data_IF_272104783029
#
_entry.id   IF_272104783029
#
_cell.length_a   1.000
_cell.length_b   1.000
_cell.length_c   1.000
_cell.angle_alpha   90.00
_cell.angle_beta   90.00
_cell.angle_gamma   90.00
#
_symmetry.space_group_name_H-M   'P 1'
#
loop_
_entity.id
_entity.type
_entity.pdbx_description
1 polymer ?
#
# COMPACT_ATOMS: atom_id res chain seq x y z
N UNK A 1 -8.82 -0.09 -32.86
CA UNK A 1 -8.87 -0.31 -31.00
C UNK A 1 -9.27 -2.00 -30.74
N UNK A 2 -7.91 -2.03 -29.88
CA UNK A 2 -8.00 -3.24 -29.37
C UNK A 2 -9.43 -3.27 -28.23
N UNK A 3 -10.15 -4.15 -28.27
CA UNK A 3 -10.79 -4.33 -27.12
C UNK A 3 -9.63 -5.10 -25.24
N UNK A 4 -10.14 -4.07 -24.71
CA UNK A 4 -8.96 -4.21 -23.62
C UNK A 4 -10.20 -5.42 -22.25
N UNK A 5 -11.24 -4.95 -22.79
CA UNK A 5 -12.50 -6.09 -22.11
C UNK A 5 -12.09 -7.54 -22.69
N UNK A 6 -12.24 -8.00 -24.06
CA UNK A 6 -11.77 -8.58 -24.58
C UNK A 6 -10.63 -9.65 -24.22
N UNK A 7 -9.76 -9.26 -24.06
CA UNK A 7 -8.39 -9.18 -23.25
C UNK A 7 -8.79 -9.64 -22.17
N UNK A 8 -9.11 -8.79 -21.13
CA UNK A 8 -9.48 -9.03 -19.59
C UNK A 8 -10.42 -10.78 -19.52
N UNK A 9 -11.22 -10.85 -20.50
CA UNK A 9 -12.58 -11.95 -20.95
C UNK A 9 -11.99 -13.30 -20.81
N UNK A 10 -10.40 -13.07 -21.93
CA UNK A 10 -9.53 -14.36 -22.45
C UNK A 10 -8.72 -14.37 -21.36
N UNK A 11 -8.23 -13.80 -20.48
CA UNK A 11 -7.51 -13.82 -19.14
C UNK A 11 -8.09 -14.68 -18.32
N UNK A 12 -9.71 -14.47 -17.65
CA UNK A 12 -10.37 -15.03 -17.07
C UNK A 12 -10.84 -16.44 -17.31
N UNK A 13 -10.91 -16.51 -18.47
CA UNK A 13 -11.01 -17.96 -19.41
C UNK A 13 -10.17 -18.83 -19.38
N UNK A 14 -8.46 -18.00 -19.04
CA UNK A 14 -7.13 -18.74 -19.29
C UNK A 14 -7.05 -18.96 -20.58
N UNK A 15 -7.70 -18.51 -21.43
CA UNK A 15 -7.20 -18.26 -23.11
C UNK A 15 -5.87 -18.03 -23.79
N UNK A 16 -5.65 -17.23 -23.18
CA UNK A 16 -4.52 -16.71 -23.12
C UNK A 16 -3.19 -16.18 -22.23
N UNK A 17 -1.90 -16.59 -21.94
CA UNK A 17 -1.07 -15.67 -22.03
C UNK A 17 -0.65 -14.55 -21.73
N UNK A 18 -0.23 -14.05 -20.08
CA UNK A 18 -0.13 -12.45 -20.45
C UNK A 18 1.84 -12.43 -21.12
N UNK A 19 2.35 -13.28 -21.41
CA UNK A 19 3.58 -12.87 -22.10
C UNK A 19 3.47 -12.94 -23.60
N UNK A 20 1.96 -13.54 -23.88
CA UNK A 20 1.58 -13.37 -25.60
C UNK A 20 1.03 -11.61 -25.83
N UNK A 21 0.56 -11.77 -25.38
CA UNK A 21 -0.20 -10.14 -25.31
C UNK A 21 -0.16 -8.81 -24.80
N UNK A 22 1.17 -9.22 -23.97
CA UNK A 22 2.04 -7.67 -23.08
C UNK A 22 3.18 -7.73 -23.65
N UNK A 23 3.66 -6.32 -23.93
CA UNK A 23 4.97 -5.93 -23.50
C UNK A 23 5.62 -5.68 -22.27
N UNK A 24 6.55 -5.05 -21.22
CA UNK A 24 7.26 -4.23 -20.96
C UNK A 24 7.96 -3.46 -21.24
N UNK A 25 7.64 -2.33 -21.52
CA UNK A 25 8.31 -1.06 -21.88
C UNK A 25 8.52 0.15 -20.86
N UNK A 26 10.20 0.82 -20.90
CA UNK A 26 10.51 1.80 -20.06
C UNK A 26 9.75 3.02 -20.72
N UNK A 27 8.95 3.64 -19.52
CA UNK A 27 7.86 4.70 -19.74
C UNK A 27 8.50 6.22 -19.05
N UNK A 28 8.83 7.21 -19.27
CA UNK A 28 9.10 8.84 -19.02
C UNK A 28 8.24 8.68 -17.48
N UNK A 29 8.65 9.55 -16.70
CA UNK A 29 7.97 9.90 -15.22
C UNK A 29 6.61 10.61 -15.59
N UNK A 30 6.31 11.08 -16.35
CA UNK A 30 5.46 12.32 -17.07
C UNK A 30 4.31 11.15 -17.38
N UNK A 31 4.38 9.76 -18.30
CA UNK A 31 4.12 8.86 -18.70
C UNK A 31 3.00 7.91 -17.54
N UNK A 32 4.15 7.64 -16.51
CA UNK A 32 3.93 7.35 -15.27
C UNK A 32 2.90 7.46 -14.13
N UNK A 33 3.07 9.32 -14.37
CA UNK A 33 2.59 10.26 -13.30
C UNK A 33 1.17 10.23 -13.94
N UNK A 34 0.74 10.34 -15.09
CA UNK A 34 -0.57 10.49 -15.78
C UNK A 34 -1.25 9.12 -15.63
N UNK A 35 -0.96 8.19 -15.97
CA UNK A 35 -1.74 6.79 -15.57
C UNK A 35 -1.93 6.58 -14.10
N UNK A 36 -0.81 6.87 -13.38
CA UNK A 36 -1.30 6.63 -11.62
C UNK A 36 -2.24 7.38 -11.46
N UNK A 37 -2.23 8.75 -11.80
CA UNK A 37 -2.89 9.90 -11.35
C UNK A 37 -4.64 9.60 -11.53
N UNK A 38 -4.83 8.59 -12.72
CA UNK A 38 -5.79 8.77 -13.34
C UNK A 38 -6.01 7.49 -12.49
N UNK A 39 -5.59 6.10 -12.13
CA UNK A 39 -6.04 4.93 -12.08
C UNK A 39 -5.55 3.96 -10.76
N UNK A 40 -4.89 4.96 -10.09
CA UNK A 40 -4.17 4.61 -8.73
C UNK A 40 -5.26 5.22 -7.79
N UNK A 41 -5.57 4.35 -6.06
CA UNK A 41 -6.65 5.12 -5.42
C UNK A 41 -5.70 6.24 -5.00
N UNK A 42 -4.74 6.29 -4.46
CA UNK A 42 -3.73 7.83 -4.09
C UNK A 42 -3.83 8.90 -5.49
N UNK A 43 -4.56 8.72 -6.48
CA UNK A 43 -4.80 9.79 -7.13
C UNK A 43 -3.40 10.69 -7.70
N UNK A 44 -3.81 11.76 -6.63
CA UNK A 44 -2.50 13.04 -6.98
C UNK A 44 -1.45 13.14 -6.24
N UNK A 45 -1.34 11.89 -5.17
CA UNK A 45 -0.56 12.05 -4.25
C UNK A 45 1.02 11.91 -5.02
N UNK A 46 1.46 12.86 -4.56
CA UNK A 46 2.84 13.17 -5.37
C UNK A 46 4.03 11.44 -4.58
N UNK A 47 4.78 10.84 -5.65
CA UNK A 47 5.75 10.41 -5.41
C UNK A 47 7.12 10.69 -6.20
N UNK A 48 8.26 10.19 -6.15
CA UNK A 48 9.56 10.45 -6.43
C UNK A 48 9.66 9.05 -7.42
N UNK A 49 10.06 9.08 -8.72
CA UNK A 49 10.41 7.68 -9.28
C UNK A 49 11.46 7.96 -9.82
N UNK A 50 12.72 6.42 -10.19
CA UNK A 50 13.91 6.65 -10.69
C UNK A 50 13.69 5.90 -11.96
N UNK A 51 12.87 4.42 -11.77
CA UNK A 51 12.90 3.98 -12.84
C UNK A 51 11.01 3.38 -13.06
N UNK A 52 10.36 3.72 -14.17
CA UNK A 52 9.17 3.13 -14.64
C UNK A 52 9.12 2.50 -15.93
N UNK A 53 7.89 1.42 -16.00
CA UNK A 53 7.69 0.34 -16.52
C UNK A 53 6.19 0.14 -16.48
N UNK A 54 5.92 0.44 -17.65
CA UNK A 54 4.85 0.30 -18.38
C UNK A 54 4.31 -1.02 -19.02
N UNK A 55 3.35 -1.27 -18.82
CA UNK A 55 2.76 -2.57 -19.43
C UNK A 55 1.49 -2.17 -20.59
N UNK A 56 2.09 -2.70 -21.36
CA UNK A 56 1.12 -2.64 -22.93
C UNK A 56 0.93 -3.21 -23.85
N UNK A 57 -0.21 -3.30 -24.58
CA UNK A 57 -0.59 -4.14 -25.06
C UNK A 57 0.23 -4.44 -26.23
N UNK A 58 0.73 -5.47 -26.60
CA UNK A 58 1.41 -6.00 -27.88
C UNK A 58 1.05 -5.67 -28.92
N UNK A 59 2.29 -4.92 -29.60
CA UNK A 59 2.15 -4.33 -30.78
C UNK A 59 1.25 -2.89 -31.28
N UNK A 60 1.25 -2.57 -29.57
CA UNK A 60 0.05 -1.39 -29.94
C UNK A 60 0.99 -0.09 -28.33
N UNK A 61 0.72 1.02 -28.52
CA UNK A 61 1.10 2.22 -27.69
C UNK A 61 0.30 2.04 -26.51
N UNK A 62 -0.75 1.20 -26.21
CA UNK A 62 -2.02 1.44 -25.32
C UNK A 62 -1.07 1.07 -23.82
N UNK A 63 -0.98 1.46 -23.24
CA UNK A 63 -0.60 1.45 -21.27
C UNK A 63 -2.01 1.32 -20.64
N UNK A 64 -1.81 -0.58 -20.06
CA UNK A 64 -2.29 -1.05 -19.07
C UNK A 64 -2.05 -1.00 -17.55
N UNK A 65 -1.40 -0.65 -17.79
CA UNK A 65 -0.60 -1.28 -16.38
C UNK A 65 0.61 -0.04 -16.16
N UNK A 66 0.87 0.21 -14.79
CA UNK A 66 2.52 0.90 -14.71
C UNK A 66 3.11 0.77 -13.15
N UNK A 67 4.66 -0.09 -12.86
CA UNK A 67 5.00 0.10 -11.95
C UNK A 67 6.21 1.02 -11.90
N UNK A 68 6.39 1.53 -10.74
CA UNK A 68 7.50 2.75 -10.35
C UNK A 68 8.25 2.13 -9.55
N UNK A 69 9.37 2.57 -9.27
CA UNK A 69 10.70 2.78 -8.17
C UNK A 69 11.29 3.87 -8.00
N UNK A 70 11.58 3.90 -6.41
CA UNK A 70 12.63 4.79 -6.41
C UNK A 70 13.57 4.32 -5.32
N UNK A 71 14.70 5.51 -4.83
CA UNK A 71 15.03 5.30 -3.70
C UNK A 71 14.27 5.00 -2.44
N UNK A 72 14.34 4.56 -1.73
CA UNK A 72 13.43 3.97 -0.23
C UNK A 72 13.52 5.38 0.34
N UNK A 73 12.07 5.43 0.76
CA UNK A 73 11.70 7.29 1.40
C UNK A 73 12.36 6.44 2.74
N UNK A 74 13.17 7.85 3.41
CA UNK A 74 13.25 8.12 5.00
C UNK A 74 15.17 7.47 5.28
N UNK A 75 15.41 8.30 5.48
CA UNK A 75 17.06 8.32 5.94
C UNK A 75 17.55 7.17 6.71
N UNK A 76 16.67 6.28 7.42
CA UNK A 76 16.96 5.32 8.10
C UNK A 76 16.19 3.99 7.75
N UNK A 77 15.60 4.02 6.23
CA UNK A 77 15.10 2.64 5.95
C UNK A 77 15.56 2.09 5.41
N UNK A 78 17.04 1.96 4.60
CA UNK A 78 18.09 1.12 4.39
C UNK A 78 18.93 0.58 5.35
N UNK A 79 19.01 1.55 6.21
CA UNK A 79 20.25 1.15 7.84
C UNK A 79 19.07 -0.18 8.32
N UNK A 80 17.73 0.49 8.54
CA UNK A 80 16.75 -0.89 9.27
C UNK A 80 16.30 -2.32 8.28
N UNK A 81 16.44 -2.26 7.12
CA UNK A 81 16.15 -3.34 6.18
C UNK A 81 17.53 -4.43 5.99
N UNK A 82 18.41 -3.56 5.50
CA UNK A 82 19.61 -3.93 5.64
C UNK A 82 21.39 -3.91 5.97
N UNK A 83 21.18 -2.88 6.61
CA UNK A 83 22.50 -1.75 7.67
C UNK A 83 23.03 -1.25 6.45
N UNK A 84 22.66 -0.66 5.47
CA UNK A 84 23.08 0.06 4.54
C UNK A 84 22.82 1.45 4.54
N UNK A 85 23.98 2.28 4.28
CA UNK A 85 23.83 3.73 4.20
C UNK A 85 22.55 4.50 3.71
N UNK A 86 22.66 5.61 3.90
CA UNK A 86 21.18 5.95 3.09
C UNK A 86 21.04 6.67 1.62
N UNK A 87 22.14 6.31 1.11
CA UNK A 87 22.52 6.39 -0.18
C UNK A 87 22.87 5.22 -1.21
N UNK A 88 22.72 4.35 -0.43
CA UNK A 88 22.91 3.00 -1.23
C UNK A 88 21.85 3.26 -2.04
N UNK A 89 22.04 3.12 -3.98
CA UNK A 89 21.70 2.68 -4.65
C UNK A 89 20.89 1.46 -5.30
N UNK A 90 21.71 1.05 -4.77
CA UNK A 90 21.45 -0.57 -5.24
C UNK A 90 20.17 -1.47 -4.70
N UNK A 91 19.13 -0.51 -4.10
CA UNK A 91 18.05 -1.14 -2.95
C UNK A 91 17.36 -0.06 -3.64
N UNK A 92 15.91 -0.82 -4.29
CA UNK A 92 14.93 0.18 -4.79
C UNK A 92 13.16 -0.28 -3.62
N UNK A 93 13.25 0.70 -3.74
CA UNK A 93 11.27 0.77 -3.23
C UNK A 93 10.75 0.88 -4.18
N UNK A 94 9.37 0.00 -4.50
CA UNK A 94 8.33 -0.02 -5.54
C UNK A 94 7.12 1.10 -5.18
N UNK A 95 6.99 2.21 -5.33
CA UNK A 95 6.23 2.95 -4.80
C UNK A 95 5.18 3.17 -5.74
N UNK A 96 5.14 2.53 -6.70
CA UNK A 96 3.67 2.16 -6.89
C UNK A 96 3.46 1.28 -7.80
N UNK A 97 2.17 0.55 -7.70
CA UNK A 97 2.03 -0.20 -8.67
C UNK A 97 0.37 -0.22 -9.28
N UNK A 98 -0.08 0.44 -10.33
CA UNK A 98 -1.17 0.68 -11.17
C UNK A 98 -1.68 -0.58 -12.12
N UNK A 99 -2.62 -0.66 -12.26
CA UNK A 99 -3.16 -1.22 -13.56
C UNK A 99 -4.46 -1.12 -13.90
N UNK A 100 -5.32 -0.72 -14.79
CA UNK A 100 -6.19 -0.72 -15.44
C UNK A 100 -7.28 -1.53 -14.45
N UNK A 101 -8.95 -1.01 -13.89
CA UNK A 101 -9.20 -1.57 -12.84
C UNK A 101 -9.93 -3.11 -13.89
N UNK A 102 -10.75 -3.23 -15.24
CA UNK A 102 -10.97 -3.73 -15.74
C UNK A 102 -9.69 -5.52 -15.88
N UNK A 103 -8.54 -4.92 -15.51
CA UNK A 103 -7.30 -5.83 -15.53
C UNK A 103 -7.25 -6.77 -14.27
N UNK A 104 -7.90 -6.47 -13.34
CA UNK A 104 -7.98 -6.61 -11.89
C UNK A 104 -8.25 -7.95 -11.77
N UNK A 105 -7.84 -9.13 -10.86
CA UNK A 105 -7.95 -10.43 -10.86
C UNK A 105 -7.66 -11.38 -11.91
N UNK A 106 -6.39 -10.67 -12.56
CA UNK A 106 -5.79 -11.27 -13.64
C UNK A 106 -4.69 -11.40 -13.42
N UNK A 107 -3.58 -12.22 -14.01
CA UNK A 107 -2.25 -12.36 -14.00
C UNK A 107 -1.09 -11.32 -14.38
N UNK A 108 -1.83 -10.16 -15.11
CA UNK A 108 -1.27 -9.14 -15.95
C UNK A 108 -0.49 -8.49 -14.87
N UNK A 109 -0.54 -8.23 -13.56
CA UNK A 109 -0.30 -7.32 -12.11
C UNK A 109 1.09 -7.71 -12.28
N UNK A 110 1.21 -9.01 -11.52
CA UNK A 110 2.25 -10.24 -11.34
C UNK A 110 3.07 -10.38 -12.69
N UNK A 111 2.37 -10.47 -14.05
CA UNK A 111 3.56 -10.21 -15.19
C UNK A 111 4.20 -8.97 -14.79
N UNK A 112 3.91 -7.84 -14.98
CA UNK A 112 3.95 -6.71 -14.94
C UNK A 112 5.58 -6.37 -14.29
N UNK A 113 4.81 -6.92 -12.30
CA UNK A 113 5.77 -6.78 -11.62
C UNK A 113 7.22 -7.75 -11.79
N UNK A 114 6.52 -8.78 -11.89
CA UNK A 114 7.88 -9.91 -11.80
C UNK A 114 8.48 -9.60 -12.87
N UNK A 115 8.28 -9.14 -14.33
CA UNK A 115 9.43 -8.74 -15.13
C UNK A 115 9.98 -7.44 -15.05
N UNK A 116 9.47 -6.15 -14.63
CA UNK A 116 9.68 -5.09 -14.33
C UNK A 116 11.30 -5.62 -13.55
N UNK A 117 10.78 -6.04 -11.99
CA UNK A 117 12.24 -6.13 -11.31
C UNK A 117 12.99 -7.41 -12.08
N UNK A 118 12.64 -7.76 -12.95
CA UNK A 118 14.09 -8.90 -14.26
C UNK A 118 14.81 -7.43 -14.28
N UNK A 119 14.33 -6.66 -15.33
CA UNK A 119 14.63 -5.23 -15.80
C UNK A 119 15.47 -4.52 -14.66
N UNK A 120 15.22 -4.04 -13.42
CA UNK A 120 15.96 -4.08 -12.47
C UNK A 120 17.53 -4.40 -12.28
N UNK A 121 17.38 -6.18 -12.91
CA UNK A 121 18.92 -6.14 -12.34
C UNK A 121 19.75 -5.83 -13.21
N UNK A 122 19.49 -4.81 -15.01
CA UNK A 122 20.53 -4.12 -15.36
C UNK A 122 20.97 -2.81 -14.97
N UNK A 123 20.36 -2.45 -13.86
CA UNK A 123 21.24 -1.36 -13.01
C UNK A 123 21.29 -1.89 -11.86
N UNK A 124 21.88 -3.19 -11.43
CA UNK A 124 22.49 -3.04 -10.77
C UNK A 124 21.56 -3.44 -9.45
N UNK A 125 20.48 -3.24 -9.24
CA UNK A 125 19.32 -3.30 -8.16
C UNK A 125 19.77 -4.79 -7.11
N UNK A 126 20.08 -4.60 -6.51
CA UNK A 126 19.94 -5.92 -5.22
C UNK A 126 18.99 -6.26 -4.64
N UNK A 127 18.30 -5.44 -4.37
CA UNK A 127 17.00 -6.02 -3.51
C UNK A 127 15.45 -4.74 -3.64
N UNK A 128 14.13 -5.07 -4.22
CA UNK A 128 13.12 -4.51 -4.13
C UNK A 128 12.65 -4.65 -2.89
N UNK A 129 12.44 -3.36 -2.36
CA UNK A 129 11.46 -3.42 -0.83
C UNK A 129 9.78 -2.82 -1.81
N UNK A 130 8.88 -3.24 -0.43
CA UNK A 130 7.45 -2.56 -0.77
C UNK A 130 6.99 -2.82 0.77
N UNK A 131 5.72 -2.31 0.84
CA UNK A 131 5.00 -1.76 1.49
C UNK A 131 3.34 -1.55 1.85
N UNK A 132 2.79 -2.45 1.85
CA UNK A 132 1.43 -2.93 1.69
C UNK A 132 0.98 -1.99 3.01
N UNK A 133 -0.63 -1.76 2.58
CA UNK A 133 -1.15 -0.65 3.64
C UNK A 133 -2.37 -1.99 4.17
N UNK A 134 -1.78 -2.08 5.69
CA UNK A 134 -2.42 -3.24 5.99
C UNK A 134 -4.29 -2.98 6.25
N UNK A 135 -4.31 -1.65 6.71
CA UNK A 135 -5.82 -1.07 6.29
C UNK A 135 -6.55 -1.25 4.87
N UNK A 136 -5.87 -1.77 4.24
CA UNK A 136 -6.18 -2.51 2.61
C UNK A 136 -6.28 -3.59 2.08
N UNK A 137 -5.21 -4.49 2.58
CA UNK A 137 -4.44 -5.21 1.85
C UNK A 137 -3.46 -6.15 1.97
N UNK A 138 -3.48 -7.10 2.34
CA UNK A 138 -2.60 -8.06 2.76
C UNK A 138 -1.07 -8.61 1.77
N UNK A 139 -1.31 -7.91 0.87
CA UNK A 139 -0.18 -7.49 -0.03
C UNK A 139 -0.14 -8.99 -1.05
N UNK A 140 -0.76 -9.74 -1.16
CA UNK A 140 -1.13 -10.54 -2.06
C UNK A 140 -0.44 -10.69 -3.22
N UNK A 141 -0.52 -9.46 -4.05
CA UNK A 141 0.56 -9.48 -5.28
C UNK A 141 1.92 -9.65 -5.00
N UNK A 142 2.50 -9.30 -3.75
CA UNK A 142 3.49 -9.26 -3.49
C UNK A 142 4.06 -10.57 -3.26
N UNK A 143 3.04 -11.40 -2.39
CA UNK A 143 3.35 -12.70 -2.36
C UNK A 143 3.13 -13.69 -3.21
N UNK A 144 2.17 -13.44 -4.50
CA UNK A 144 2.61 -14.11 -5.37
C UNK A 144 3.84 -14.09 -6.63
N UNK A 145 4.50 -12.64 -6.29
CA UNK A 145 5.82 -12.38 -7.08
C UNK A 145 6.55 -13.00 -6.14
N UNK A 146 6.62 -13.98 -5.32
CA UNK A 146 8.06 -14.43 -4.18
C UNK A 146 8.69 -13.30 -3.43
N UNK A 147 8.05 -12.06 -2.96
CA UNK A 147 8.76 -11.57 -2.15
C UNK A 147 8.49 -12.03 -0.83
N UNK A 148 9.58 -11.59 0.16
CA UNK A 148 9.63 -12.69 1.40
C UNK A 148 8.33 -11.39 2.01
N UNK A 149 7.76 -11.85 3.34
CA UNK A 149 7.60 -11.20 4.44
C UNK A 149 8.04 -10.59 5.88
N UNK A 150 8.32 -9.85 5.96
CA UNK A 150 9.04 -9.29 6.97
C UNK A 150 8.10 -8.05 8.47
N UNK A 151 7.09 -8.79 8.43
CA UNK A 151 5.90 -8.30 9.87
C UNK A 151 5.34 -7.43 9.38
N UNK A 152 4.74 -6.55 10.36
CA UNK A 152 4.23 -4.69 9.76
C UNK A 152 5.45 -3.91 10.59
N UNK A 153 5.54 -2.75 9.90
CA UNK A 153 6.14 -1.84 10.12
C UNK A 153 5.91 -1.56 11.83
N UNK A 154 6.78 -0.77 12.51
CA UNK A 154 6.42 -0.08 13.19
C UNK A 154 5.58 1.09 13.37
N UNK A 155 4.24 0.99 14.33
CA UNK A 155 3.43 2.43 14.61
C UNK A 155 3.71 3.45 14.41
N UNK A 156 3.39 4.69 13.18
CA UNK A 156 3.56 5.68 13.19
C UNK A 156 2.47 6.93 13.24
N UNK A 157 2.71 7.37 13.71
CA UNK A 157 1.57 8.58 14.20
C UNK A 157 1.71 9.84 12.94
N UNK A 158 0.96 10.34 12.53
CA UNK A 158 0.19 11.79 11.55
C UNK A 158 -0.32 12.44 12.63
N UNK A 159 -0.07 14.23 11.86
CA UNK A 159 -0.34 15.18 13.18
C UNK A 159 -1.15 15.79 12.14
N UNK A 160 -2.49 15.27 12.62
CA UNK A 160 -3.81 15.96 12.41
C UNK A 160 -3.91 17.90 12.86
N UNK A 161 -4.40 18.31 12.12
CA UNK A 161 -4.85 20.19 12.51
C UNK A 161 -5.99 20.32 12.81
N UNK A 162 -6.38 21.29 13.62
CA UNK A 162 -8.25 21.41 13.74
C UNK A 162 -8.72 21.53 13.05
N UNK A 163 -8.44 22.24 12.38
CA UNK A 163 -9.38 21.86 10.70
C UNK A 163 -9.32 20.34 9.84
N UNK A 164 -9.06 19.29 10.60
CA UNK A 164 -9.19 18.19 10.03
C UNK A 164 -7.52 17.47 8.73
N UNK A 165 -7.25 18.66 8.31
CA UNK A 165 -6.31 18.90 7.22
C UNK A 165 -5.02 18.10 8.14
N UNK A 166 -4.29 16.73 7.16
CA UNK A 166 -2.74 16.06 7.96
C UNK A 166 -1.77 16.96 7.60
N UNK A 167 -0.94 17.21 8.27
CA UNK A 167 0.38 17.74 7.91
C UNK A 167 1.40 16.73 7.84
N UNK A 168 1.63 16.85 6.24
CA UNK A 168 2.63 15.53 5.60
C UNK A 168 4.06 16.45 6.83
N UNK A 169 4.67 14.75 7.30
CA UNK A 169 5.86 14.65 7.89
C UNK A 169 6.53 15.78 8.13
N UNK A 170 6.50 16.82 8.93
CA UNK A 170 7.41 17.67 9.26
C UNK A 170 7.52 18.53 10.05
N UNK A 171 8.03 19.41 10.77
CA UNK A 171 7.76 20.41 11.63
C UNK A 171 6.24 20.90 11.91
N UNK A 172 5.89 20.33 13.33
CA UNK A 172 4.17 21.05 13.41
C UNK A 172 4.54 22.77 14.24
N UNK A 173 5.43 22.66 14.35
CA UNK A 173 6.11 24.33 14.93
C UNK A 173 4.85 24.73 16.45
N UNK A 174 4.40 25.49 16.01
CA UNK A 174 3.78 26.29 17.35
C UNK A 174 1.71 25.92 16.79
N UNK A 175 1.55 24.32 15.71
CA UNK A 175 0.29 24.32 15.22
C UNK A 175 -0.26 23.32 16.12
N UNK A 176 -1.49 24.50 16.44
CA UNK A 176 -2.59 23.16 17.10
C UNK A 176 -3.06 21.98 16.36
N UNK A 177 -3.48 21.43 16.80
CA UNK A 177 -3.49 19.79 16.79
C UNK A 177 -3.12 18.14 17.55
N UNK A 178 -3.82 17.32 16.56
CA UNK A 178 -3.47 16.15 17.69
C UNK A 178 -2.42 15.17 16.94
N UNK A 179 -1.45 14.06 17.53
CA UNK A 179 -1.07 12.98 16.45
C UNK A 179 -2.02 11.72 17.04
N UNK A 180 -2.20 11.34 15.61
CA UNK A 180 -3.48 10.50 15.60
C UNK A 180 -2.43 8.93 14.95
N UNK A 181 -2.30 7.52 15.43
CA UNK A 181 -2.02 6.69 14.79
C UNK A 181 -2.72 6.55 13.67
N UNK A 182 -1.46 6.07 12.64
CA UNK A 182 -1.68 5.66 11.19
C UNK A 182 -1.90 4.46 11.39
N UNK A 183 -2.72 3.92 10.39
CA UNK A 183 -2.22 2.28 9.65
C UNK A 183 -1.04 1.88 9.65
N UNK A 184 -0.45 0.50 9.71
CA UNK A 184 0.67 0.31 9.69
C UNK A 184 0.76 -0.56 8.52
N UNK A 185 2.08 -0.52 8.27
CA UNK A 185 2.20 -0.95 6.62
C UNK A 185 2.98 -2.68 6.77
N UNK A 186 3.03 -3.20 6.21
CA UNK A 186 2.93 -4.76 5.51
C UNK A 186 4.22 -4.66 5.09
N UNK A 187 5.59 -5.10 5.31
CA UNK A 187 6.65 -4.82 4.89
C UNK A 187 6.75 -6.24 4.29
N UNK A 188 7.60 -6.52 2.69
CA UNK A 188 7.83 -7.14 1.58
C UNK A 188 8.87 -6.47 1.05
N UNK A 189 9.92 -7.81 0.90
CA UNK A 189 11.09 -7.30 -0.08
C UNK A 189 11.69 -8.63 -0.97
N UNK A 190 12.05 -8.17 -2.06
CA UNK A 190 12.30 -9.03 -3.42
C UNK A 190 14.01 -9.35 -3.34
N UNK A 191 14.60 -9.93 -3.08
CA UNK A 191 15.58 -10.40 -2.87
C UNK A 191 16.59 -10.99 -4.18
N UNK A 192 17.32 -10.00 -5.10
CA UNK A 192 17.98 -10.36 -6.04
C UNK A 192 19.47 -10.92 -5.97
N UNK A 193 20.32 -9.93 -5.00
CA UNK A 193 21.50 -10.46 -4.63
C UNK A 193 21.35 -10.98 -2.95
N UNK A 194 21.33 -12.74 -3.59
CA UNK A 194 21.18 -13.78 -2.63
C UNK A 194 22.72 -13.29 -1.16
N UNK A 195 23.25 -12.50 -1.67
CA UNK A 195 24.26 -12.14 -0.88
C UNK A 195 24.13 -11.03 0.15
N UNK A 196 23.29 -10.60 0.29
CA UNK A 196 22.68 -9.32 0.87
C UNK A 196 21.23 -10.03 1.74
N UNK A 197 21.62 -9.82 2.99
CA UNK A 197 20.96 -10.41 4.52
C UNK A 197 20.01 -9.25 5.15
N UNK A 198 18.71 -9.69 5.08
CA UNK A 198 17.72 -8.38 5.32
C UNK A 198 17.91 -8.74 7.14
N UNK A 199 18.01 -7.37 7.59
CA UNK A 199 17.80 -7.22 9.21
C UNK A 199 16.66 -7.36 10.21
N UNK A 200 15.70 -7.74 9.17
CA UNK A 200 14.10 -8.00 9.87
C UNK A 200 14.14 -9.95 9.49
N UNK A 201 13.41 -10.13 10.37
CA UNK A 201 13.40 -11.79 10.38
C UNK A 201 12.03 -12.12 9.37
N UNK A 202 12.14 -12.85 8.78
CA UNK A 202 11.01 -13.80 7.70
C UNK A 202 9.85 -13.81 8.58
N UNK A 203 8.93 -13.61 8.47
CA UNK A 203 7.38 -14.09 9.20
C UNK A 203 6.63 -14.49 8.22
N UNK A 204 5.20 -15.10 8.85
CA UNK A 204 4.48 -16.16 8.39
C UNK A 204 3.84 -15.47 7.44
N UNK A 205 3.40 -15.46 5.89
CA UNK A 205 2.28 -14.13 5.36
C UNK A 205 1.11 -14.13 6.24
N UNK A 206 0.92 -13.31 6.01
CA UNK A 206 -0.67 -12.64 6.05
C UNK A 206 -1.73 -13.23 5.58
N UNK A 207 -2.50 -13.78 5.83
CA UNK A 207 -3.35 -14.15 4.69
C UNK A 207 -5.16 -13.37 4.92
N UNK A 208 -6.29 -13.57 4.44
CA UNK A 208 -7.11 -12.90 4.29
C UNK A 208 -8.29 -12.90 5.45
N UNK A 209 -7.68 -14.07 6.19
CA UNK A 209 -8.39 -14.85 7.21
C UNK A 209 -8.07 -13.68 8.62
N UNK A 210 -7.08 -12.93 8.51
CA UNK A 210 -6.08 -12.13 9.32
C UNK A 210 -7.00 -10.90 8.85
N UNK A 211 -8.28 -10.87 9.03
CA UNK A 211 -9.05 -9.63 8.70
C UNK A 211 -10.00 -9.12 9.97
N UNK A 212 -10.24 -7.89 10.47
CA UNK A 212 -10.86 -7.21 11.36
C UNK A 212 -12.41 -6.65 10.19
N UNK A 213 -13.66 -6.84 10.72
CA UNK A 213 -14.54 -6.01 10.21
C UNK A 213 -14.18 -4.72 11.17
N UNK A 214 -14.65 -3.30 10.26
CA UNK A 214 -14.39 -2.33 11.00
C UNK A 214 -15.88 -1.54 9.70
N UNK A 215 -16.49 -0.41 10.31
CA UNK A 215 -17.52 0.61 9.82
C UNK A 215 -17.37 1.69 9.34
N UNK A 216 -17.21 2.30 8.19
CA UNK A 216 -16.88 3.84 8.25
C UNK A 216 -18.47 4.58 6.90
N UNK A 217 -18.20 5.82 7.04
CA UNK A 217 -19.19 5.80 6.20
C UNK A 217 -20.12 5.16 5.51
N UNK A 218 -21.41 5.06 6.12
CA UNK A 218 -22.18 4.04 6.39
C UNK A 218 -22.11 2.62 5.43
N UNK A 219 -20.84 2.59 5.22
CA UNK A 219 -20.33 1.13 4.45
C UNK A 219 -19.25 0.12 5.67
N UNK A 220 -19.35 -1.34 5.25
CA UNK A 220 -18.65 -1.73 6.25
C UNK A 220 -17.73 -2.48 5.36
N UNK A 221 -16.39 -2.38 6.24
CA UNK A 221 -15.02 -2.70 5.69
C UNK A 221 -14.66 -3.76 5.95
N UNK A 222 -13.81 -4.54 5.62
CA UNK A 222 -12.82 -5.62 5.96
C UNK A 222 -11.78 -4.87 5.90
N UNK A 223 -10.82 -4.67 7.20
CA UNK A 223 -9.49 -4.20 7.28
C UNK A 223 -8.63 -5.36 7.79
N UNK A 224 -7.47 -5.54 6.85
CA UNK A 224 -6.66 -6.28 7.44
C UNK A 224 -5.95 -6.44 8.91
N UNK A 225 -5.59 -7.45 9.54
CA UNK A 225 -5.02 -7.41 11.18
C UNK A 225 -4.07 -7.34 10.79
N UNK A 226 -4.19 -5.98 12.10
CA UNK A 226 -3.76 -5.12 12.55
C UNK A 226 -2.92 -5.31 14.05
N UNK A 227 -2.68 -6.92 14.63
CA UNK A 227 -2.53 -7.25 16.00
C UNK A 227 -2.45 -6.11 16.52
N UNK A 228 -1.46 -5.13 16.51
CA UNK A 228 -0.86 -3.87 17.28
C UNK A 228 -1.38 -2.67 17.21
N UNK A 229 -2.52 -2.38 16.17
CA UNK A 229 -2.90 -1.49 16.01
C UNK A 229 -4.25 -1.40 16.19
N UNK A 230 -5.08 -0.31 17.08
CA UNK A 230 -6.08 -0.07 17.17
C UNK A 230 -6.78 0.53 16.64
N UNK A 231 -5.92 1.19 15.61
CA UNK A 231 -6.44 2.30 14.54
C UNK A 231 -6.14 1.93 12.86
N UNK A 232 -7.42 2.11 12.53
CA UNK A 232 -7.55 1.71 10.99
C UNK A 232 -7.78 3.03 9.86
N UNK A 233 -7.35 2.80 8.79
CA UNK A 233 -7.74 4.01 8.22
C UNK A 233 -8.58 3.53 6.55
N UNK A 234 -9.88 4.23 6.86
CA UNK A 234 -10.69 3.61 6.05
C UNK A 234 -10.44 3.80 4.64
N UNK A 235 -10.24 3.08 3.50
CA UNK A 235 -10.09 3.11 2.22
C UNK A 235 -11.02 3.44 1.44
N UNK A 236 -11.93 4.02 1.62
CA UNK A 236 -13.22 5.23 0.83
C UNK A 236 -12.76 6.60 1.47
N UNK A 237 -12.89 6.92 2.97
CA UNK A 237 -12.71 8.37 2.75
C UNK A 237 -11.19 8.90 3.37
N UNK A 238 -10.40 7.63 3.51
CA UNK A 238 -9.37 7.80 4.27
C UNK A 238 -9.05 8.83 5.67
N UNK A 239 -10.48 8.37 6.56
CA UNK A 239 -10.23 8.68 7.55
C UNK A 239 -9.56 7.48 8.37
N UNK A 240 -9.36 8.12 9.97
CA UNK A 240 -8.73 7.13 11.04
C UNK A 240 -10.28 6.46 11.28
N UNK A 241 -9.94 5.11 11.76
CA UNK A 241 -11.01 4.43 12.21
C UNK A 241 -10.61 3.84 13.63
N UNK A 242 -11.24 3.27 14.37
CA UNK A 242 -11.15 2.37 15.83
C UNK A 242 -11.33 1.46 14.97
N UNK A 243 -10.73 0.11 15.91
CA UNK A 243 -11.09 -1.05 15.83
C UNK A 243 -12.60 -0.97 16.86
N UNK A 244 -13.44 -1.67 16.42
CA UNK A 244 -15.14 -1.72 17.01
C UNK A 244 -15.45 -3.25 17.28
N UNK A 245 -15.96 -3.49 18.51
CA UNK A 245 -16.07 -4.38 19.51
C UNK A 245 -17.60 -4.46 18.53
N UNK A 246 -17.98 -5.73 19.19
CA UNK A 246 -19.48 -5.95 18.43
C UNK A 246 -20.02 -5.76 18.94
N UNK A 247 -20.44 -5.26 19.83
CA UNK A 247 -21.38 -4.04 20.91
C UNK A 247 -21.89 -2.87 19.80
N UNK A 248 -20.46 -2.37 19.57
CA UNK A 248 -20.55 -1.08 18.86
C UNK A 248 -20.92 -1.33 17.49
N UNK A 249 -20.46 -2.35 16.45
CA UNK A 249 -20.91 -2.72 15.31
C UNK A 249 -22.43 -3.00 15.38
N UNK A 250 -22.65 -3.55 16.48
CA UNK A 250 -24.19 -3.54 16.40
C UNK A 250 -25.19 -2.15 16.59
N UNK A 251 -24.27 -1.71 16.87
CA UNK A 251 -24.93 0.05 17.33
C UNK A 251 -25.34 0.86 16.33
N UNK A 252 -23.88 0.89 15.63
CA UNK A 252 -23.54 1.28 14.13
C UNK A 252 -24.80 0.40 13.21
N UNK A 253 -24.99 -0.54 12.91
CA UNK A 253 -25.82 -1.34 12.10
C UNK A 253 -27.24 -1.10 12.33
N UNK A 254 -27.83 -0.82 13.86
CA UNK A 254 -29.20 -0.33 14.34
C UNK A 254 -29.34 1.01 13.70
N UNK A 255 -28.55 2.10 13.43
CA UNK A 255 -28.19 3.42 13.26
C UNK A 255 -28.88 3.73 12.04
N UNK A 256 -29.82 4.61 12.09
CA UNK A 256 -30.61 5.96 11.30
C UNK A 256 -29.42 6.33 10.67
N UNK A 257 -28.56 7.21 11.39
CA UNK A 257 -27.58 7.88 10.23
C UNK A 257 -26.15 7.33 10.92
N UNK A 258 -25.27 5.75 10.26
CA UNK A 258 -24.55 5.60 10.60
C UNK A 258 -22.86 6.64 10.88
N UNK A 259 -23.61 7.22 9.68
CA UNK A 259 -21.89 8.21 9.63
C UNK A 259 -21.69 8.55 10.84
N UNK A 260 -22.83 9.71 11.69
CA UNK A 260 -22.44 10.28 12.59
C UNK A 260 -22.51 9.56 13.78
N UNK A 261 -23.10 7.99 13.67
CA UNK A 261 -22.82 7.30 15.34
C UNK A 261 -21.66 6.85 14.97
N UNK A 262 -20.48 7.01 13.81
CA UNK A 262 -19.05 6.22 13.33
C UNK A 262 -18.84 7.40 14.19
N UNK A 263 -18.82 8.74 13.77
CA UNK A 263 -18.02 9.85 14.38
C UNK A 263 -18.02 10.02 16.41
N UNK A 264 -19.36 9.85 16.57
CA UNK A 264 -19.38 9.86 17.87
C UNK A 264 -19.06 8.88 17.99
N UNK A 265 -18.85 7.84 18.41
CA UNK A 265 -17.79 6.40 18.57
C UNK A 265 -16.35 7.15 18.53
N UNK A 266 -15.99 7.78 17.70
CA UNK A 266 -14.44 8.10 17.24
C UNK A 266 -14.20 9.62 18.37
N UNK A 267 -15.09 9.75 18.83
CA UNK A 267 -14.92 11.04 19.42
C UNK A 267 -14.74 10.17 21.40
N UNK A 268 -15.46 9.38 21.42
CA UNK A 268 -15.79 8.82 22.71
C UNK A 268 -14.12 8.12 22.79
N UNK A 269 -14.01 6.96 21.92
CA UNK A 269 -13.19 6.15 22.34
C UNK A 269 -11.48 6.27 21.83
N UNK A 270 -11.20 7.23 21.10
CA UNK A 270 -10.16 8.46 20.74
C UNK A 270 -9.39 9.02 21.85
N UNK A 271 -9.82 9.55 22.89
CA UNK A 271 -9.07 10.56 23.20
C UNK A 271 -8.66 9.14 24.97
N UNK A 272 -9.28 7.82 25.30
CA UNK A 272 -9.27 6.97 26.09
C UNK A 272 -8.42 6.44 25.91
N UNK A 273 -7.94 5.76 24.33
CA UNK A 273 -7.14 4.86 24.01
C UNK A 273 -5.34 5.48 23.76
N UNK A 274 -5.44 7.25 23.51
CA UNK A 274 -4.70 7.67 23.57
C UNK A 274 -3.89 8.03 25.12
N UNK A 275 -4.80 7.97 26.39
CA UNK A 275 -4.27 8.32 28.12
C UNK A 275 -3.78 6.64 27.93
N UNK A 276 -4.47 5.46 27.64
CA UNK A 276 -3.88 4.31 27.97
C UNK A 276 -2.58 3.54 27.17
N UNK A 277 -2.14 4.32 26.50
CA UNK A 277 -0.99 3.82 25.67
C UNK A 277 0.50 5.00 26.38
N UNK A 278 0.20 6.18 26.94
CA UNK A 278 0.69 6.98 27.83
C UNK A 278 1.50 6.59 28.91
N UNK A 279 0.00 5.95 29.30
CA UNK A 279 0.51 5.22 30.94
C UNK A 279 1.15 3.64 30.73
N UNK A 280 1.14 3.02 29.56
CA UNK A 280 1.56 2.07 29.54
C UNK A 280 3.11 1.88 29.03
N UNK A 281 3.80 3.25 28.59
CA UNK A 281 5.03 3.33 28.60
C UNK A 281 6.02 4.06 29.63
N UNK A 282 5.03 4.05 30.87
CA UNK A 282 6.03 4.25 32.55
C UNK A 282 6.08 2.75 32.68
#
# INVERSE_FOLDING_TARGET
>A
MINVESIANKFRNREVKAKDIFDIREVSKEIAYDFIRQYHYLGDAKFFSMYNYGLFIRGTNELVGCATYSLPQGTEALKGWFGLECNDISIMELTRLCMLPILNGTNSTSYLLSNSIKKLRNHNVRAVITLADASRHVGSIYQVCNFKYYGLAKTAKDFYRDDGSVNPRGKTGSMMGVYLPRTRKHRYAYILDKTLKCLYEEESRPTVEDTHTTICCDDEFVVYDNRYDKWYTCPKCCSHMIELNEVQVNKIKSSHNKKECVEQLIREIAPKQQLMEEVSLF
#
